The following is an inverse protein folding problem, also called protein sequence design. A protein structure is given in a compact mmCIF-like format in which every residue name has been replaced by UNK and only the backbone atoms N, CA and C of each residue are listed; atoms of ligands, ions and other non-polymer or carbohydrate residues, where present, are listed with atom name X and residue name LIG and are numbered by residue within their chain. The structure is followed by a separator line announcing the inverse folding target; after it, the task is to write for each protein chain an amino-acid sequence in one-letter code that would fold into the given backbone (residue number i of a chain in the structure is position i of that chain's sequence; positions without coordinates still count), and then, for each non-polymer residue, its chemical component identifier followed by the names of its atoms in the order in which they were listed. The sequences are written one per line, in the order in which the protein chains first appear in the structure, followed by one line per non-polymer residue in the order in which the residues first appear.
data_IF_769212390356
#
_entry.id   IF_769212390356
#
_cell.length_a   1.000
_cell.length_b   1.000
_cell.length_c   1.000
_cell.angle_alpha   90.00
_cell.angle_beta   90.00
_cell.angle_gamma   90.00
#
_symmetry.space_group_name_H-M   'P 1'
#
loop_
_entity.id
_entity.type
_entity.pdbx_description
1 polymer ?
#
# COMPACT_ATOMS: atom_id res chain seq x y z
N UNK A 1 0.50 -0.72 -18.93
CA UNK A 1 0.86 -0.91 -17.08
C UNK A 1 1.87 -0.40 -16.67
N UNK A 2 2.76 0.10 -16.75
CA UNK A 2 3.97 0.95 -16.26
C UNK A 2 3.45 2.30 -15.91
N UNK A 3 3.24 3.36 -16.97
CA UNK A 3 2.70 4.23 -17.19
C UNK A 3 1.26 4.58 -16.29
N UNK A 4 0.36 3.55 -15.62
CA UNK A 4 -0.70 3.45 -15.44
C UNK A 4 -0.25 3.64 -14.18
N UNK A 5 0.92 2.35 -13.26
CA UNK A 5 0.67 2.48 -12.33
C UNK A 5 1.68 4.02 -11.89
N UNK A 6 2.91 4.35 -12.80
CA UNK A 6 3.14 6.02 -12.64
C UNK A 6 2.43 6.77 -11.65
N UNK A 7 0.95 6.96 -12.81
CA UNK A 7 -0.27 7.93 -12.11
C UNK A 7 -0.68 7.29 -10.73
N UNK A 8 -0.55 6.22 -10.50
CA UNK A 8 -1.46 5.52 -9.30
C UNK A 8 -0.34 6.36 -7.88
N UNK A 9 0.77 6.18 -8.15
CA UNK A 9 1.87 6.41 -7.03
C UNK A 9 2.21 7.99 -7.15
N UNK A 10 1.33 8.77 -8.37
CA UNK A 10 1.95 10.39 -7.84
C UNK A 10 0.68 10.27 -6.87
N UNK A 11 -0.43 10.02 -7.30
CA UNK A 11 -1.60 10.36 -6.04
C UNK A 11 -1.44 9.97 -4.61
N UNK A 12 -0.41 9.13 -4.11
CA UNK A 12 -0.74 8.60 -2.58
C UNK A 12 0.62 9.73 -2.34
N UNK A 13 1.87 10.59 -3.44
CA UNK A 13 2.75 11.11 -2.70
C UNK A 13 2.06 12.77 -2.40
N UNK A 14 0.89 12.96 -2.97
CA UNK A 14 -0.02 13.92 -2.64
C UNK A 14 -0.17 13.95 -0.92
N UNK A 15 -0.83 13.20 -0.70
CA UNK A 15 -1.36 12.48 0.76
C UNK A 15 -0.36 12.93 1.71
N UNK A 16 1.52 11.94 1.42
CA UNK A 16 2.25 12.02 1.80
C UNK A 16 2.59 13.57 2.24
N UNK A 17 3.17 14.16 1.12
CA UNK A 17 3.09 15.92 1.37
C UNK A 17 2.41 16.82 1.79
N UNK A 18 0.83 16.25 1.89
CA UNK A 18 -0.14 17.57 2.34
C UNK A 18 -0.11 17.22 3.86
N UNK A 19 -0.16 15.96 4.03
CA UNK A 19 -0.27 15.81 6.04
C UNK A 19 0.49 16.17 6.47
N UNK A 20 -0.24 16.87 7.32
CA UNK A 20 0.21 17.75 9.28
C UNK A 20 0.47 16.40 10.36
N UNK A 21 -0.34 15.74 10.36
CA UNK A 21 -0.55 14.94 11.48
C UNK A 21 -0.83 13.52 11.01
N UNK A 22 -0.67 12.52 12.21
CA UNK A 22 -0.76 11.14 11.96
C UNK A 22 -2.15 10.62 11.11
N UNK A 23 -3.12 11.75 12.11
CA UNK A 23 -4.68 11.09 11.76
C UNK A 23 -4.94 11.39 10.56
N UNK A 24 -4.62 12.55 9.85
CA UNK A 24 -4.60 13.27 8.42
C UNK A 24 -4.44 12.30 7.06
N UNK A 25 -2.85 11.95 7.55
CA UNK A 25 -2.28 11.10 7.02
C UNK A 25 -2.41 9.46 6.90
N UNK A 26 -2.98 8.86 7.66
CA UNK A 26 -4.15 7.85 8.14
C UNK A 26 -5.39 7.49 7.09
N UNK A 27 -6.23 9.02 6.88
CA UNK A 27 -7.37 8.77 6.72
C UNK A 27 -7.68 9.27 5.34
N UNK A 28 -6.67 9.93 4.65
CA UNK A 28 -6.48 10.49 3.59
C UNK A 28 -5.99 9.50 2.79
N UNK A 29 -4.78 8.60 3.46
CA UNK A 29 -4.15 7.39 2.52
C UNK A 29 -5.16 6.08 2.43
N UNK A 30 -6.14 5.76 3.32
CA UNK A 30 -6.86 4.80 3.75
C UNK A 30 -8.20 5.38 2.64
N UNK A 31 -8.35 6.17 2.31
CA UNK A 31 -9.57 7.28 1.61
C UNK A 31 -8.94 6.57 0.31
N UNK A 32 -8.18 7.06 -0.22
CA UNK A 32 -7.53 6.92 -1.67
C UNK A 32 -7.39 4.93 -1.78
N UNK A 33 -6.76 4.38 -0.88
CA UNK A 33 -7.13 2.83 -0.93
C UNK A 33 -8.16 2.35 -0.87
N UNK A 34 -8.89 2.84 -0.59
CA UNK A 34 -10.79 2.41 -0.53
C UNK A 34 -11.47 2.73 -2.10
N UNK A 35 -11.13 4.06 -2.22
CA UNK A 35 -11.16 4.36 -4.21
C UNK A 35 -10.60 4.12 -5.26
N UNK A 36 -9.36 3.58 -4.87
CA UNK A 36 -8.52 2.82 -5.83
C UNK A 36 -8.92 1.31 -6.04
N UNK A 37 -9.35 0.61 -4.55
CA UNK A 37 -10.18 -0.48 -5.09
C UNK A 37 -11.68 -0.57 -5.41
N UNK A 38 -12.26 0.34 -5.40
CA UNK A 38 -13.62 0.57 -5.93
C UNK A 38 -13.93 1.15 -7.27
N UNK A 39 -12.91 2.11 -8.24
CA UNK A 39 -12.68 2.82 -9.21
C UNK A 39 -11.71 2.23 -10.06
N UNK A 40 -10.79 1.56 -9.60
CA UNK A 40 -10.23 0.79 -10.29
C UNK A 40 -9.86 -0.76 -10.38
N UNK A 41 -10.69 -1.50 -10.23
CA UNK A 41 -10.91 -3.00 -9.74
C UNK A 41 -9.89 -3.32 -10.94
N UNK A 42 -10.40 -3.13 -11.85
CA UNK A 42 -10.04 -3.90 -13.61
C UNK A 42 -8.45 -3.97 -13.75
N UNK A 43 -7.71 -2.47 -13.43
CA UNK A 43 -6.39 -2.63 -13.54
C UNK A 43 -5.75 -2.40 -12.68
N UNK A 44 -5.74 -2.86 -11.48
CA UNK A 44 -5.72 -4.14 -10.19
C UNK A 44 -5.36 -5.31 -10.76
N UNK A 45 -6.96 -5.81 -11.08
CA UNK A 45 -6.62 -7.23 -11.78
C UNK A 45 -5.88 -7.14 -12.78
N UNK A 46 -5.35 -6.67 -13.63
CA UNK A 46 -4.85 -6.76 -14.41
C UNK A 46 -3.11 -6.86 -14.51
N UNK A 47 -2.97 -5.53 -12.96
CA UNK A 47 -1.80 -6.31 -12.66
C UNK A 47 -1.17 -7.10 -11.92
N UNK A 48 -2.26 -7.72 -10.87
CA UNK A 48 -1.89 -9.03 -10.63
C UNK A 48 -1.83 -10.30 -12.01
N UNK A 49 -2.30 -10.68 -12.79
CA UNK A 49 -2.17 -11.40 -13.95
C UNK A 49 -1.04 -11.00 -14.65
N UNK A 50 -0.52 -9.73 -15.24
CA UNK A 50 0.40 -9.83 -15.82
C UNK A 50 1.71 -10.33 -14.26
N UNK A 51 1.48 -10.02 -12.80
CA UNK A 51 2.74 -10.75 -12.24
C UNK A 51 2.63 -12.46 -12.10
N UNK A 52 1.86 -12.43 -12.44
CA UNK A 52 0.98 -14.00 -12.51
C UNK A 52 1.81 -14.49 -14.00
N UNK A 53 1.97 -13.93 -14.65
CA UNK A 53 2.47 -14.44 -16.25
C UNK A 53 3.92 -14.29 -16.50
N UNK A 54 4.16 -13.15 -15.74
CA UNK A 54 5.76 -13.35 -15.25
C UNK A 54 6.61 -14.66 -14.36
N UNK A 55 5.88 -15.27 -13.80
CA UNK A 55 6.51 -16.66 -13.58
C UNK A 55 6.55 -17.62 -14.55
N UNK A 56 5.78 -17.51 -15.74
CA UNK A 56 6.03 -18.44 -17.20
C UNK A 56 6.82 -18.17 -17.89
N UNK A 57 6.96 -16.34 -18.43
CA UNK A 57 7.36 -15.58 -19.09
C UNK A 57 8.34 -14.56 -18.71
N UNK A 58 9.33 -14.97 -19.33
CA UNK A 58 10.21 -14.28 -18.83
C UNK A 58 10.33 -12.73 -19.77
N UNK A 59 9.78 -12.46 -20.81
CA UNK A 59 9.50 -10.85 -21.04
C UNK A 59 8.72 -10.21 -20.37
N UNK A 60 7.76 -10.32 -18.97
CA UNK A 60 7.30 -10.22 -18.28
C UNK A 60 8.62 -9.30 -16.83
N UNK A 61 9.39 -10.03 -16.70
CA UNK A 61 10.06 -10.37 -15.30
C UNK A 61 10.13 -9.25 -15.39
N UNK A 62 11.58 -8.22 -15.70
CA UNK A 62 12.25 -6.84 -15.77
C UNK A 62 11.04 -5.92 -15.45
N UNK A 63 9.53 -6.03 -16.34
CA UNK A 63 8.60 -5.20 -16.02
C UNK A 63 8.13 -4.64 -14.74
N UNK A 64 7.68 -6.42 -14.64
CA UNK A 64 7.05 -6.74 -13.04
C UNK A 64 8.16 -6.23 -11.80
N UNK A 65 9.05 -6.85 -11.70
CA UNK A 65 10.24 -5.99 -10.75
C UNK A 65 10.39 -4.89 -11.14
N UNK A 66 10.49 -4.35 -11.61
CA UNK A 66 10.50 -2.46 -11.99
C UNK A 66 8.78 -1.94 -10.96
N UNK A 67 7.93 -2.52 -11.37
CA UNK A 67 6.90 -1.88 -11.06
C UNK A 67 6.60 -2.38 -9.36
N UNK A 68 6.71 -3.27 -9.14
CA UNK A 68 6.83 -4.19 -7.93
C UNK A 68 7.84 -3.27 -6.95
N UNK A 69 8.96 -2.83 -7.21
CA UNK A 69 9.81 -2.11 -6.66
C UNK A 69 9.45 -0.58 -6.35
N UNK A 70 8.93 -0.15 -7.38
CA UNK A 70 8.08 1.59 -7.28
C UNK A 70 6.85 1.14 -6.73
N UNK A 71 5.93 0.04 -6.37
CA UNK A 71 5.32 0.33 -5.27
C UNK A 71 5.79 0.01 -3.92
N UNK A 72 6.77 -0.36 -3.85
CA UNK A 72 7.51 -1.01 -2.50
C UNK A 72 7.77 0.34 -1.98
N UNK A 73 8.48 0.73 -2.27
CA UNK A 73 9.03 2.83 -2.61
C UNK A 73 7.95 3.36 -2.18
N UNK A 74 6.60 3.42 -2.59
CA UNK A 74 5.62 4.43 -2.61
C UNK A 74 4.68 4.32 -1.14
N UNK A 75 4.55 2.65 -0.83
CA UNK A 75 4.18 2.07 0.27
C UNK A 75 5.30 2.20 1.30
N UNK A 76 6.53 2.47 1.78
CA UNK A 76 7.41 2.88 2.38
C UNK A 76 7.27 4.19 2.45
N UNK A 77 7.23 5.29 1.84
CA UNK A 77 7.14 6.73 1.97
C UNK A 77 5.86 7.20 2.64
N UNK A 78 4.90 6.01 2.49
CA UNK A 78 3.89 6.46 3.49
C UNK A 78 3.92 6.04 4.93
N UNK A 79 4.36 4.69 4.80
CA UNK A 79 4.45 4.24 6.11
C UNK A 79 5.57 4.98 7.12
N UNK A 80 6.83 5.04 6.39
CA UNK A 80 8.09 6.05 7.32
C UNK A 80 7.45 7.62 7.88
N UNK A 81 6.53 8.33 6.88
CA UNK A 81 5.92 9.46 7.16
C UNK A 81 5.00 9.48 8.12
N UNK A 82 3.99 8.23 8.39
CA UNK A 82 3.30 8.12 9.26
C UNK A 82 4.66 7.71 10.90
N UNK A 83 5.33 6.98 10.55
CA UNK A 83 5.96 6.46 11.90
C UNK A 83 6.69 7.90 11.91
N UNK A 84 7.27 8.89 11.01
CA UNK A 84 7.55 10.57 12.05
C UNK A 84 6.63 10.92 12.45
N UNK A 85 5.46 10.96 11.98
CA UNK A 85 4.34 12.20 12.62
C UNK A 85 3.82 11.50 14.27
N UNK A 86 4.41 10.31 14.56
CA UNK A 86 3.89 9.75 15.59
C UNK A 86 4.83 9.53 16.46
N UNK A 87 6.65 10.33 15.85
CA UNK A 87 7.69 9.97 16.63
C UNK A 87 8.68 8.54 16.89
N UNK A 88 8.47 7.41 15.92
CA UNK A 88 9.01 6.30 16.19
C UNK A 88 9.58 5.80 14.90
N UNK A 89 9.79 4.45 14.81
CA UNK A 89 10.25 3.95 13.33
C UNK A 89 9.38 2.83 13.05
N UNK A 90 9.25 1.91 11.82
CA UNK A 90 8.75 0.71 11.31
C UNK A 90 9.53 -0.15 11.97
N UNK A 91 9.13 -1.24 12.70
CA UNK A 91 9.55 -2.47 12.85
C UNK A 91 10.27 -3.45 12.20
N UNK A 92 9.78 -2.99 10.74
CA UNK A 92 9.56 -4.06 9.61
C UNK A 92 10.65 -3.34 8.37
N UNK A 93 11.52 -4.27 7.47
CA UNK A 93 11.62 -3.55 6.47
C UNK A 93 10.83 -3.15 5.57
N UNK A 94 11.03 -2.21 4.80
CA UNK A 94 10.35 -1.86 3.43
C UNK A 94 10.08 -2.89 2.71
N UNK A 95 10.28 -4.37 2.30
CA UNK A 95 9.92 -5.67 1.53
C UNK A 95 8.74 -6.25 2.60
N UNK A 96 8.97 -6.19 3.87
CA UNK A 96 8.33 -7.32 4.55
C UNK A 96 6.84 -6.19 4.72
N UNK A 97 6.68 -4.54 4.85
CA UNK A 97 5.78 -4.00 4.76
C UNK A 97 4.85 -3.96 3.33
N UNK A 98 5.97 -3.91 2.31
CA UNK A 98 4.93 -4.09 1.05
C UNK A 98 4.59 -5.40 0.73
N UNK A 99 5.12 -6.73 1.28
CA UNK A 99 4.47 -7.69 1.14
C UNK A 99 2.93 -7.75 1.81
N UNK A 100 2.91 -7.44 3.05
CA UNK A 100 1.87 -6.96 4.22
C UNK A 100 0.79 -6.08 3.52
N UNK A 101 1.08 -4.94 2.47
CA UNK A 101 0.09 -3.90 2.10
C UNK A 101 -0.55 -5.16 0.51
N UNK A 102 0.28 -5.74 -0.18
CA UNK A 102 -0.05 -6.32 -1.35
C UNK A 102 -0.57 -7.00 -1.38
N UNK A 103 -0.72 -8.00 -0.16
CA UNK A 103 -1.57 -9.22 0.14
C UNK A 103 -2.91 -9.02 0.73
N UNK A 104 -2.97 -7.78 1.52
CA UNK A 104 -4.49 -6.99 2.06
C UNK A 104 -5.25 -6.79 0.54
N UNK A 105 -4.27 -6.08 0.11
CA UNK A 105 -5.06 -5.39 -1.07
C UNK A 105 -5.65 -6.49 -2.02
N UNK A 106 -4.87 -7.56 -2.70
CA UNK A 106 -5.31 -8.45 -2.94
C UNK A 106 -6.41 -9.26 -2.62
N UNK A 107 -6.28 -9.59 -1.54
CA UNK A 107 -7.52 -10.36 -1.16
C UNK A 107 -9.25 -9.52 -1.19
N UNK A 108 -8.51 -8.26 -0.82
CA UNK A 108 -9.61 -7.16 -0.49
C UNK A 108 -9.98 -6.52 -2.49
N UNK A 109 -9.25 -6.87 -3.55
CA UNK A 109 -9.84 -6.99 -5.08
C UNK A 109 -10.34 -8.14 -5.07
N UNK A 110 -10.25 -9.44 -4.87
CA UNK A 110 -11.12 -10.65 -5.03
C UNK A 110 -12.73 -10.57 -4.66
N UNK A 111 -12.38 -10.17 -2.89
CA UNK A 111 -13.89 -9.47 -2.60
C UNK A 111 -14.84 -8.47 -3.23
N UNK A 112 -13.80 -7.69 -3.60
CA UNK A 112 -14.15 -6.44 -4.54
C UNK A 112 -14.67 -7.17 -6.07
N UNK A 113 -14.14 -7.77 -6.40
CA UNK A 113 -14.68 -8.32 -7.99
C UNK A 113 -15.80 -9.40 -7.75
N UNK A 114 -15.78 -10.00 -6.59
CA UNK A 114 -16.95 -11.41 -6.15
C UNK A 114 -18.15 -10.41 -6.07
N UNK A 115 -17.88 -9.12 -5.85
CA UNK A 115 -19.23 -8.13 -5.40
C UNK A 115 -19.56 -7.64 -4.36
N UNK A 116 -18.82 -8.24 -3.33
CA UNK A 116 -18.99 -8.36 -1.65
C UNK A 116 -18.67 -6.52 -1.16
N UNK A 117 -19.85 -6.14 -0.97
CA UNK A 117 -20.16 -5.06 -0.34
C UNK A 117 -19.11 -4.30 0.59
N UNK A 118 -18.38 -5.24 1.60
CA UNK A 118 -17.49 -5.14 2.75
C UNK A 118 -16.06 -4.73 2.22
N UNK A 119 -15.80 -4.76 1.06
CA UNK A 119 -14.38 -5.07 0.69
C UNK A 119 -13.17 -3.97 0.81
N UNK A 120 -13.62 -2.97 0.75
CA UNK A 120 -13.12 -1.70 0.97
C UNK A 120 -13.38 -1.16 2.34
N UNK A 121 -14.26 -1.28 3.20
CA UNK A 121 -14.36 -0.76 4.41
C UNK A 121 -13.41 -2.03 5.42
N UNK A 122 -13.26 -3.42 4.84
CA UNK A 122 -12.63 -4.24 5.58
C UNK A 122 -11.21 -4.37 5.66
N UNK A 123 -10.90 -3.86 4.02
CA UNK A 123 -9.59 -3.06 3.59
C UNK A 123 -8.64 -2.45 4.65
N UNK A 124 -9.25 -1.03 5.15
CA UNK A 124 -9.55 -0.09 5.66
C UNK A 124 -8.93 -0.30 7.00
N UNK A 125 -9.75 -1.09 7.34
CA UNK A 125 -9.94 -1.70 9.37
C UNK A 125 -8.25 -3.04 9.40
N UNK A 126 -8.09 -3.54 8.24
CA UNK A 126 -6.53 -4.61 8.22
C UNK A 126 -5.67 -3.78 7.75
N UNK A 127 -5.59 -3.04 7.14
CA UNK A 127 -4.65 -2.47 6.83
C UNK A 127 -4.32 -0.84 8.28
N UNK A 128 -5.15 -0.35 8.57
CA UNK A 128 -5.21 0.07 10.12
C UNK A 128 -4.28 -0.94 11.21
N UNK A 129 -5.01 -1.74 11.37
CA UNK A 129 -4.23 -2.97 12.29
C UNK A 129 -3.20 -3.04 11.96
N UNK A 130 -2.53 -3.47 10.81
CA UNK A 130 -1.16 -3.92 10.12
C UNK A 130 -0.64 -2.96 10.89
N UNK A 131 -0.55 -1.57 10.45
CA UNK A 131 0.11 -0.59 10.32
C UNK A 131 0.18 -0.26 12.15
N UNK A 132 -0.98 -0.50 12.58
CA UNK A 132 -0.88 -0.84 14.32
C UNK A 132 0.28 -1.20 14.79
N UNK A 133 0.66 -2.61 14.21
CA UNK A 133 1.59 -3.71 14.42
C UNK A 133 2.67 -3.21 14.35
N UNK A 134 3.32 -2.82 13.53
CA UNK A 134 4.31 -2.34 12.87
C UNK A 134 5.17 -1.36 12.84
N UNK A 135 4.19 -0.37 13.54
CA UNK A 135 4.66 1.89 14.00
C UNK A 135 4.40 1.52 15.30
N UNK A 136 4.88 1.66 16.36
CA UNK A 136 4.84 1.18 17.64
C UNK A 136 4.41 3.03 18.18
N UNK A 137 2.83 3.33 18.51
CA UNK A 137 3.32 4.65 19.02
C UNK A 137 4.02 4.85 20.73
N UNK A 138 3.64 4.05 21.15
CA UNK A 138 4.61 3.86 22.29
C UNK A 138 5.83 3.36 22.93
N UNK A 139 7.45 4.47 22.27
CA UNK A 139 8.37 3.72 22.53
C UNK A 139 9.08 5.28 23.47
N UNK A 140 9.65 4.92 24.74
CA UNK A 140 10.46 5.58 25.08
C UNK A 140 11.82 5.96 24.48
N UNK A 141 12.35 6.84 24.74
CA UNK A 141 13.70 7.20 23.41
C UNK A 141 14.23 6.39 23.88
N UNK A 142 14.97 5.16 23.41
CA UNK A 142 16.15 4.45 23.08
C UNK A 142 18.03 5.00 23.83
N UNK A 143 17.95 5.05 25.08
CA UNK A 143 18.83 5.41 25.57
C UNK A 143 19.99 5.13 24.84
N UNK A 144 20.67 6.19 24.51
CA UNK A 144 22.10 6.32 23.85
C UNK A 144 22.98 6.58 24.71
#
# INVERSE_FOLDING_TARGET
MREYKAICVTRYDQVVATATTPAQLQEGFLDKLAQTLVEEPQMHRLWYDLRNQSMFEETFRADVAAIDASLERMVWRVVTRFAELVGTTPLVTPSVMYALFDGLFQQALLRQLAGEAGAAADLRAAVTAVVAQVVPLDREPALR
#
